data_IF_642672376869
#
_entry.id   IF_642672376869
#
_cell.length_a   1.000
_cell.length_b   1.000
_cell.length_c   1.000
_cell.angle_alpha   90.00
_cell.angle_beta   90.00
_cell.angle_gamma   90.00
#
_symmetry.space_group_name_H-M   'P 1'
#
loop_
_entity.id
_entity.type
_entity.pdbx_description
1 polymer ?
#
# COMPACT_ATOMS: atom_id res chain seq x y z
N UNK A 1 -57.34 13.15 -0.16
CA UNK A 1 -57.18 11.87 0.26
C UNK A 1 -55.48 11.86 1.24
N UNK A 2 -55.76 12.26 2.47
CA UNK A 2 -54.74 12.57 3.77
C UNK A 2 -54.14 11.32 3.96
N UNK A 3 -52.95 11.06 4.15
CA UNK A 3 -52.36 9.72 4.39
C UNK A 3 -51.73 10.44 6.10
N UNK A 4 -52.10 10.43 6.67
CA UNK A 4 -51.26 10.43 8.24
C UNK A 4 -50.41 8.60 8.92
N UNK A 5 -49.20 9.31 9.05
CA UNK A 5 -48.47 8.26 9.63
C UNK A 5 -47.70 8.71 10.58
N UNK A 6 -48.32 7.71 11.76
CA UNK A 6 -47.52 7.60 13.01
C UNK A 6 -46.40 6.83 13.42
N UNK A 7 -45.74 7.30 13.85
CA UNK A 7 -44.22 6.53 15.01
C UNK A 7 -44.76 6.02 16.03
N UNK A 8 -44.27 4.47 15.86
CA UNK A 8 -44.48 3.75 17.84
C UNK A 8 -42.86 4.09 18.18
N UNK A 9 -43.20 3.98 19.20
CA UNK A 9 -42.33 4.31 20.24
C UNK A 9 -41.82 3.37 20.84
N UNK A 10 -40.38 2.55 21.02
CA UNK A 10 -40.06 1.56 21.59
C UNK A 10 -39.13 1.61 23.04
N UNK A 11 -39.77 1.47 24.47
CA UNK A 11 -39.61 1.31 25.57
C UNK A 11 -38.51 0.33 25.50
N UNK A 12 -37.06 0.25 26.18
CA UNK A 12 -36.20 -0.41 26.68
C UNK A 12 -36.49 -1.14 27.84
N UNK A 13 -36.94 -1.76 28.39
CA UNK A 13 -37.37 -2.45 30.33
C UNK A 13 -35.41 -3.60 30.63
N UNK A 14 -34.88 -2.89 31.18
CA UNK A 14 -33.48 -3.34 32.22
C UNK A 14 -34.24 -4.87 32.83
N UNK A 15 -33.71 -6.21 32.42
CA UNK A 15 -33.89 -7.20 33.04
C UNK A 15 -32.77 -7.32 34.38
N UNK A 16 -32.92 -7.54 35.23
CA UNK A 16 -31.74 -8.10 36.13
C UNK A 16 -32.25 -9.43 36.90
N UNK A 17 -31.57 -10.44 36.87
CA UNK A 17 -32.00 -11.65 37.50
C UNK A 17 -31.67 -12.04 38.94
N UNK A 18 -32.45 -11.96 39.36
CA UNK A 18 -32.24 -12.05 41.08
C UNK A 18 -32.10 -13.59 41.58
N UNK A 19 -31.26 -13.91 42.01
CA UNK A 19 -30.69 -15.39 42.84
C UNK A 19 -31.08 -14.92 44.40
N UNK A 20 -32.31 -15.78 44.95
CA UNK A 20 -32.66 -16.39 46.05
C UNK A 20 -31.87 -16.14 47.48
N UNK A 21 -32.50 -15.37 48.71
CA UNK A 21 -32.22 -16.19 49.78
C UNK A 21 -33.02 -17.08 50.31
N UNK A 22 -32.18 -17.93 51.58
CA UNK A 22 -33.09 -18.48 52.63
C UNK A 22 -32.14 -19.26 53.27
N UNK A 23 -31.51 -18.75 54.45
CA UNK A 23 -31.78 -18.96 56.05
C UNK A 23 -31.70 -20.34 56.22
N UNK A 24 -31.03 -20.67 57.49
CA UNK A 24 -31.13 -20.90 58.63
C UNK A 24 -30.54 -20.69 59.84
N UNK A 25 -30.61 -20.31 60.94
CA UNK A 25 -30.10 -19.50 62.07
C UNK A 25 -29.82 -21.41 62.66
N UNK A 26 -28.64 -21.10 64.00
CA UNK A 26 -28.28 -21.24 65.08
C UNK A 26 -26.97 -21.00 65.95
N UNK A 27 -27.26 -20.56 66.87
CA UNK A 27 -26.26 -20.17 67.90
C UNK A 27 -26.69 -20.46 69.11
N UNK A 28 -25.87 -21.44 69.59
CA UNK A 28 -25.66 -21.64 71.12
C UNK A 28 -24.28 -22.34 71.60
N UNK A 29 -23.43 -21.49 72.57
CA UNK A 29 -22.37 -21.58 73.45
C UNK A 29 -22.59 -23.18 74.25
N UNK A 30 -21.49 -23.53 75.02
CA UNK A 30 -20.40 -23.87 75.83
C UNK A 30 -19.40 -24.42 75.63
N UNK A 31 -18.40 -24.43 76.42
CA UNK A 31 -17.02 -24.97 77.18
C UNK A 31 -17.05 -26.76 77.54
N UNK A 32 -15.78 -27.20 77.01
CA UNK A 32 -15.08 -27.26 78.58
C UNK A 32 -13.80 -28.34 77.62
N UNK A 33 -12.61 -28.33 78.44
CA UNK A 33 -11.23 -29.02 77.81
C UNK A 33 -10.89 -30.30 78.05
N UNK A 34 -10.07 -31.18 77.51
CA UNK A 34 -8.84 -31.72 77.87
C UNK A 34 -8.61 -32.66 76.71
N UNK A 35 -7.42 -32.48 76.48
CA UNK A 35 -5.92 -34.12 76.29
C UNK A 35 -6.29 -35.05 75.28
N UNK A 36 -5.11 -35.22 74.11
CA UNK A 36 -4.22 -36.00 73.92
C UNK A 36 -4.28 -35.72 72.42
N UNK A 37 -2.58 -35.69 72.48
CA UNK A 37 -1.44 -35.48 71.36
C UNK A 37 -1.53 -36.43 70.43
N UNK A 38 -1.53 -36.20 69.05
CA UNK A 38 -0.82 -36.85 68.11
C UNK A 38 -0.37 -35.93 67.02
N UNK A 39 0.91 -35.95 66.54
CA UNK A 39 1.96 -34.77 66.11
C UNK A 39 1.52 -34.89 64.13
N UNK A 40 1.97 -33.91 63.60
CA UNK A 40 1.86 -33.37 62.38
C UNK A 40 3.19 -32.55 61.47
N UNK A 41 4.20 -32.65 61.26
CA UNK A 41 5.22 -32.01 61.03
C UNK A 41 4.82 -30.73 60.45
N UNK A 42 5.20 -29.78 60.84
CA UNK A 42 5.35 -28.08 60.18
C UNK A 42 6.74 -28.21 58.91
N UNK A 43 6.20 -27.17 57.52
CA UNK A 43 7.44 -27.26 56.97
C UNK A 43 8.00 -25.90 57.47
N UNK A 44 9.03 -26.26 56.74
CA UNK A 44 10.36 -25.68 57.27
C UNK A 44 10.28 -23.66 57.04
N UNK A 45 10.12 -22.97 58.17
CA UNK A 45 10.48 -22.05 58.57
C UNK A 45 11.85 -20.91 57.19
N UNK A 46 11.27 -20.85 56.03
CA UNK A 46 12.36 -19.95 55.03
C UNK A 46 12.16 -18.89 55.79
N UNK A 47 13.40 -18.21 56.06
CA UNK A 47 13.59 -16.95 56.85
C UNK A 47 13.09 -15.74 55.98
N UNK A 48 12.01 -14.93 56.17
CA UNK A 48 12.17 -13.73 55.66
C UNK A 48 13.23 -12.65 55.69
N UNK A 49 14.40 -12.42 55.05
CA UNK A 49 15.38 -11.79 55.34
C UNK A 49 14.75 -10.11 54.96
N UNK A 50 14.59 -9.39 56.38
CA UNK A 50 14.02 -8.10 56.20
C UNK A 50 15.04 -7.17 55.46
N UNK A 51 15.08 -6.62 54.20
CA UNK A 51 16.18 -6.24 53.53
C UNK A 51 16.29 -4.53 54.90
N UNK A 52 17.40 -4.36 54.67
CA UNK A 52 17.47 -3.05 55.00
C UNK A 52 17.28 -1.89 54.14
N UNK A 53 16.43 -0.83 54.93
CA UNK A 53 15.90 0.31 53.94
C UNK A 53 17.46 1.09 53.18
N UNK A 54 17.93 1.04 53.56
CA UNK A 54 19.51 1.27 52.68
C UNK A 54 19.45 -0.18 51.64
N UNK A 55 19.69 -1.28 51.62
CA UNK A 55 19.44 -1.77 50.27
C UNK A 55 18.13 -1.77 49.51
N UNK A 56 17.19 -1.69 49.97
CA UNK A 56 15.47 -1.35 49.55
C UNK A 56 16.41 -0.10 48.24
N UNK A 57 16.74 1.15 48.94
CA UNK A 57 17.06 2.58 48.23
C UNK A 57 18.18 1.82 47.34
N UNK A 58 19.12 1.01 47.57
CA UNK A 58 20.08 0.75 46.43
C UNK A 58 19.66 0.02 45.06
N UNK A 59 18.76 -1.18 45.61
CA UNK A 59 18.05 -2.07 44.58
C UNK A 59 17.27 -1.38 43.98
N UNK A 60 16.64 -0.19 44.58
CA UNK A 60 15.43 0.88 43.78
C UNK A 60 16.45 1.66 42.70
N UNK A 61 17.25 2.46 43.23
CA UNK A 61 18.32 3.11 42.05
C UNK A 61 19.16 2.37 40.96
N UNK A 62 19.58 0.57 40.60
CA UNK A 62 19.66 0.33 40.24
C UNK A 62 18.94 -0.22 39.23
N UNK A 63 17.67 -0.75 39.84
CA UNK A 63 16.04 -0.88 38.88
C UNK A 63 16.37 -0.01 38.21
N UNK A 64 15.97 1.36 38.47
CA UNK A 64 15.98 2.84 37.58
C UNK A 64 16.80 2.67 37.01
N UNK A 65 17.94 2.66 36.82
CA UNK A 65 19.67 2.67 36.32
C UNK A 65 19.09 1.76 35.56
N UNK A 66 18.79 0.44 35.24
CA UNK A 66 18.51 -0.58 34.36
C UNK A 66 17.48 0.07 33.57
N UNK A 67 16.36 0.77 33.98
CA UNK A 67 15.33 0.46 33.71
C UNK A 67 15.49 1.78 32.46
N UNK A 68 16.42 3.07 32.92
CA UNK A 68 16.56 3.61 32.15
C UNK A 68 17.70 4.08 30.79
N UNK A 69 18.90 2.61 31.26
CA UNK A 69 19.39 2.09 30.30
C UNK A 69 18.94 1.47 29.22
N UNK A 70 18.05 0.15 29.27
CA UNK A 70 16.95 -0.03 28.52
C UNK A 70 16.52 0.52 27.87
N UNK A 71 15.70 1.65 27.89
CA UNK A 71 14.67 2.34 27.53
C UNK A 71 15.88 3.41 26.54
N UNK A 72 16.98 3.34 27.09
CA UNK A 72 17.80 4.18 26.13
C UNK A 72 18.81 3.36 24.98
N UNK A 73 19.02 2.02 25.47
CA UNK A 73 19.39 1.50 24.33
C UNK A 73 18.44 1.01 22.73
N UNK A 74 16.68 0.35 23.49
CA UNK A 74 15.72 0.87 22.60
C UNK A 74 16.08 2.06 22.00
N UNK A 75 15.68 3.33 21.73
CA UNK A 75 15.46 4.20 21.80
C UNK A 75 17.17 4.24 20.74
N UNK A 76 17.88 4.47 21.17
CA UNK A 76 19.45 4.41 20.19
C UNK A 76 18.95 2.75 18.95
N UNK A 77 18.18 1.80 19.55
CA UNK A 77 18.24 1.03 18.59
C UNK A 77 17.11 1.57 17.43
N UNK A 78 15.87 2.05 17.74
CA UNK A 78 14.70 2.49 17.20
C UNK A 78 15.19 3.50 16.45
N UNK A 79 16.21 4.46 17.10
CA UNK A 79 16.61 5.60 15.61
C UNK A 79 17.55 4.84 14.60
N UNK A 80 18.66 3.75 15.31
CA UNK A 80 19.92 3.05 14.24
C UNK A 80 18.89 2.53 12.79
N UNK A 81 17.43 1.59 13.70
CA UNK A 81 16.99 1.36 12.62
C UNK A 81 16.47 1.84 11.55
N UNK A 82 15.75 3.45 12.01
CA UNK A 82 15.05 4.64 11.08
C UNK A 82 16.29 4.61 10.51
N UNK A 83 17.41 5.18 10.29
CA UNK A 83 18.29 5.84 10.24
C UNK A 83 18.75 4.67 9.32
N UNK A 84 19.08 3.22 9.59
CA UNK A 84 19.44 2.60 8.44
C UNK A 84 18.40 2.22 7.22
N UNK A 85 16.87 2.65 7.33
CA UNK A 85 16.03 2.23 6.28
C UNK A 85 15.99 3.52 5.46
N UNK A 86 16.65 4.93 5.81
CA UNK A 86 17.34 5.80 4.67
C UNK A 86 18.39 5.66 4.45
N UNK A 87 19.21 5.08 4.78
CA UNK A 87 20.63 4.89 4.37
C UNK A 87 20.85 3.32 3.34
N UNK A 88 20.10 2.54 3.73
CA UNK A 88 20.28 1.08 2.56
C UNK A 88 18.64 0.90 2.20
N UNK A 89 18.57 1.49 0.96
CA UNK A 89 16.57 1.04 0.61
C UNK A 89 17.42 -0.38 -0.35
N UNK A 90 16.97 -1.63 0.71
CA UNK A 90 16.75 -2.67 -0.11
C UNK A 90 15.33 -2.42 -1.27
N UNK A 91 16.54 -3.64 -2.70
CA UNK A 91 15.69 -3.58 -4.24
C UNK A 91 16.40 -2.60 -4.84
N UNK A 92 16.88 -1.67 -5.32
CA UNK A 92 17.30 -1.04 -6.46
C UNK A 92 19.11 -1.10 -6.46
N UNK A 93 19.95 -1.69 -7.41
CA UNK A 93 20.57 -1.25 -7.72
C UNK A 93 21.15 -0.35 -8.38
N UNK A 94 21.21 0.82 -7.81
CA UNK A 94 21.40 2.35 -8.41
C UNK A 94 22.29 2.86 -9.43
N UNK A 95 21.64 2.77 -10.43
CA UNK A 95 23.42 2.87 -11.68
C UNK A 95 23.92 4.69 -11.64
N UNK A 96 22.78 5.07 -10.86
CA UNK A 96 23.36 7.00 -10.93
C UNK A 96 23.19 7.38 -9.50
N UNK A 97 24.15 8.66 -9.01
CA UNK A 97 23.45 9.33 -7.69
C UNK A 97 22.26 9.83 -8.05
N UNK A 98 21.57 10.31 -8.62
CA UNK A 98 20.13 10.31 -9.07
C UNK A 98 18.88 9.66 -8.45
N UNK A 99 19.31 7.79 -9.19
CA UNK A 99 18.73 6.64 -8.96
C UNK A 99 18.57 6.22 -7.11
N UNK A 100 20.28 6.36 -6.78
CA UNK A 100 20.51 6.49 -5.63
C UNK A 100 19.50 7.41 -4.56
N UNK A 101 19.26 8.45 -4.75
CA UNK A 101 18.09 9.70 -4.00
C UNK A 101 16.96 8.94 -4.38
N UNK A 102 16.61 8.36 -5.10
CA UNK A 102 15.18 7.87 -5.50
C UNK A 102 14.40 6.46 -4.21
N UNK A 103 13.58 7.33 -3.16
CA UNK A 103 13.38 6.51 -2.30
C UNK A 103 12.20 5.40 -2.84
N UNK A 104 11.79 4.55 -2.29
CA UNK A 104 10.56 3.27 -3.12
C UNK A 104 9.91 3.60 -1.84
N UNK A 105 8.86 3.88 -1.77
CA UNK A 105 7.81 3.02 -0.27
C UNK A 105 7.94 1.40 0.13
N UNK A 106 7.97 0.86 1.19
CA UNK A 106 8.03 -0.54 1.07
C UNK A 106 6.56 -1.21 1.30
N UNK A 107 6.07 -0.80 -0.11
CA UNK A 107 4.63 -1.78 -0.54
C UNK A 107 4.64 -2.86 -1.84
N UNK A 108 4.03 -3.60 -1.45
CA UNK A 108 3.81 -4.80 -2.90
C UNK A 108 3.95 -4.07 -4.27
N UNK A 109 5.48 -4.79 -5.09
CA UNK A 109 5.51 -4.73 -6.77
C UNK A 109 5.27 -5.47 -6.99
N UNK A 110 5.21 -4.94 -8.83
CA UNK A 110 4.97 -5.71 -9.96
C UNK A 110 6.92 -6.49 -10.19
N UNK A 111 6.68 -7.63 -10.25
CA UNK A 111 7.10 -8.87 -10.42
C UNK A 111 8.23 -8.51 -11.68
N UNK A 112 9.22 -8.49 -12.01
CA UNK A 112 10.21 -8.32 -13.13
C UNK A 112 11.30 -9.04 -13.28
N UNK A 113 11.98 -9.79 -14.34
CA UNK A 113 13.51 -10.16 -14.58
C UNK A 113 14.10 -9.15 -15.16
N UNK A 114 15.32 -8.40 -15.15
CA UNK A 114 16.12 -7.55 -15.99
C UNK A 114 16.88 -9.05 -16.96
N UNK A 115 16.27 -8.51 -18.16
CA UNK A 115 17.13 -9.28 -19.61
C UNK A 115 18.50 -8.72 -20.10
N UNK A 116 18.47 -7.52 -19.96
CA UNK A 116 19.68 -6.97 -20.50
C UNK A 116 19.55 -5.36 -19.65
N UNK A 117 21.20 -4.85 -19.72
CA UNK A 117 21.39 -3.48 -19.09
C UNK A 117 21.93 -2.71 -20.10
N UNK A 118 21.31 -1.86 -20.29
CA UNK A 118 22.09 -0.57 -21.40
C UNK A 118 21.97 0.74 -20.77
N UNK A 119 23.18 1.26 -21.61
CA UNK A 119 23.39 2.64 -20.55
C UNK A 119 22.53 3.62 -20.42
N UNK A 120 21.74 3.66 -21.23
CA UNK A 120 20.17 4.82 -21.14
C UNK A 120 19.12 3.74 -20.37
N UNK A 121 18.83 2.42 -20.55
CA UNK A 121 18.32 2.14 -20.67
C UNK A 121 18.17 0.53 -19.78
N UNK A 122 16.91 0.16 -19.17
CA UNK A 122 16.97 -1.39 -19.08
C UNK A 122 15.87 -2.68 -19.74
N UNK A 123 15.61 -3.65 -20.54
CA UNK A 123 14.85 -4.38 -20.89
C UNK A 123 14.53 -5.18 -19.65
N UNK A 124 13.14 -5.40 -19.64
CA UNK A 124 12.64 -6.30 -17.80
C UNK A 124 11.70 -6.80 -18.91
N UNK A 125 11.57 -8.07 -18.48
CA UNK A 125 10.27 -8.86 -18.47
C UNK A 125 9.02 -8.93 -17.57
N UNK A 126 8.55 -8.64 -17.70
CA UNK A 126 6.87 -7.92 -16.49
C UNK A 126 6.32 -9.75 -16.23
N UNK A 127 6.23 -9.88 -15.37
CA UNK A 127 5.69 -11.57 -14.93
C UNK A 127 4.12 -11.29 -14.90
N UNK A 128 2.93 -11.59 -15.10
CA UNK A 128 1.69 -11.13 -15.24
C UNK A 128 1.21 -10.89 -14.30
N UNK A 129 0.26 -9.70 -14.08
CA UNK A 129 -0.15 -8.55 -13.43
C UNK A 129 -1.67 -8.74 -13.47
N UNK A 130 -2.77 -8.05 -12.19
CA UNK A 130 -3.81 -7.43 -12.42
C UNK A 130 -3.87 -6.17 -12.46
N UNK A 131 -4.57 -5.44 -13.05
CA UNK A 131 -4.77 -3.78 -12.63
C UNK A 131 -6.28 -4.20 -12.46
N UNK A 132 -6.31 -2.46 -11.89
CA UNK A 132 -7.82 -1.81 -11.44
C UNK A 132 -7.41 -0.77 -12.77
N UNK A 133 -7.85 -0.66 -13.74
CA UNK A 133 -8.03 0.68 -14.24
C UNK A 133 -9.57 1.46 -14.28
N UNK A 134 -9.15 2.79 -14.95
CA UNK A 134 -10.06 4.00 -15.22
C UNK A 134 -9.44 4.94 -16.05
N UNK A 135 -10.61 5.22 -17.21
CA UNK A 135 -10.44 6.27 -17.88
C UNK A 135 -10.06 7.54 -17.55
N UNK A 136 -9.15 8.28 -17.48
CA UNK A 136 -8.79 9.54 -16.83
C UNK A 136 -9.82 10.96 -17.60
N UNK A 137 -10.42 11.75 -16.75
CA UNK A 137 -11.06 12.88 -17.47
C UNK A 137 -10.29 13.94 -17.86
N UNK A 138 -10.20 14.45 -18.95
CA UNK A 138 -9.80 15.97 -19.83
C UNK A 138 -8.71 14.93 -21.61
N UNK A 139 -8.07 15.63 -21.69
CA UNK A 139 -7.00 16.03 -23.30
C UNK A 139 -6.13 15.63 -22.59
N UNK A 140 -5.67 15.67 -21.11
CA UNK A 140 -3.85 15.45 -21.08
C UNK A 140 -3.90 14.36 -20.02
N UNK A 141 -2.60 13.62 -19.67
CA UNK A 141 -2.92 12.50 -18.60
C UNK A 141 -2.07 13.01 -17.39
N UNK A 142 -1.68 14.23 -17.59
CA UNK A 142 -0.93 14.35 -16.20
C UNK A 142 -1.39 16.12 -16.09
N UNK A 143 -2.67 16.15 -16.54
CA UNK A 143 -3.89 17.18 -15.66
C UNK A 143 -4.13 16.62 -14.19
N UNK A 144 -4.04 17.98 -13.05
CA UNK A 144 -3.61 17.39 -11.98
C UNK A 144 -5.64 17.25 -11.36
N UNK A 145 -6.30 18.09 -12.06
CA UNK A 145 -7.51 17.43 -11.68
C UNK A 145 -8.53 16.01 -12.20
N UNK A 146 -7.86 15.79 -13.63
CA UNK A 146 -8.08 14.38 -14.14
C UNK A 146 -7.76 13.13 -13.49
N UNK A 147 -6.07 13.45 -12.89
CA UNK A 147 -5.66 12.64 -12.23
C UNK A 147 -5.70 12.43 -10.72
N UNK A 148 -6.10 13.61 -10.14
CA UNK A 148 -6.79 13.09 -8.45
C UNK A 148 -8.24 12.77 -9.00
N UNK A 149 -8.76 12.48 -9.89
CA UNK A 149 -10.38 12.27 -9.95
C UNK A 149 -10.31 11.17 -9.89
N UNK A 150 -9.28 10.50 -11.11
CA UNK A 150 -9.13 8.92 -11.28
C UNK A 150 -8.38 8.74 -9.93
N UNK A 151 -7.69 9.19 -9.57
CA UNK A 151 -6.70 8.22 -8.40
C UNK A 151 -7.95 7.93 -7.50
N UNK A 152 -8.37 8.83 -6.80
CA UNK A 152 -9.50 8.66 -6.26
C UNK A 152 -10.74 7.67 -6.13
N UNK A 153 -11.45 7.64 -7.56
CA UNK A 153 -11.83 6.72 -7.79
C UNK A 153 -11.57 5.23 -7.75
N UNK A 154 -10.51 4.76 -7.77
CA UNK A 154 -9.28 3.50 -7.69
C UNK A 154 -9.33 3.74 -6.52
N UNK A 155 -8.85 4.50 -5.47
CA UNK A 155 -8.27 4.50 -4.24
C UNK A 155 -10.08 3.89 -3.25
N UNK A 156 -10.95 5.00 -3.81
CA UNK A 156 -12.58 4.27 -3.26
C UNK A 156 -12.79 2.51 -3.53
N UNK A 157 -12.14 2.32 -4.72
CA UNK A 157 -12.58 1.04 -4.75
C UNK A 157 -11.54 -0.23 -4.25
N UNK A 158 -10.08 0.23 -3.66
CA UNK A 158 -9.31 -0.29 -2.98
C UNK A 158 -9.93 -0.19 -1.59
N UNK A 159 -10.54 0.72 -1.37
CA UNK A 159 -10.62 0.96 0.05
C UNK A 159 -12.27 0.10 0.51
N UNK A 160 -13.12 -0.38 -0.34
CA UNK A 160 -14.32 -1.11 0.33
C UNK A 160 -15.16 -0.90 -0.39
N UNK A 161 -15.07 -0.09 -1.87
CA UNK A 161 -16.05 0.62 -2.71
C UNK A 161 -16.06 -0.63 -3.55
N UNK A 162 -16.02 -1.87 -3.31
CA UNK A 162 -15.96 -3.13 -4.23
C UNK A 162 -17.29 -4.12 -3.67
N UNK A 163 -17.36 -4.95 -4.04
CA UNK A 163 -18.80 -5.90 -4.45
C UNK A 163 -18.65 -6.63 -2.88
N UNK A 164 -17.82 -6.73 -2.18
CA UNK A 164 -17.20 -7.71 -1.05
C UNK A 164 -17.43 -6.56 0.04
N UNK A 165 -17.23 -5.20 -0.12
CA UNK A 165 -16.59 -4.19 1.23
C UNK A 165 -15.13 -4.67 1.83
N UNK A 166 -14.57 -5.33 1.33
CA UNK A 166 -13.16 -5.12 1.61
C UNK A 166 -12.15 -4.52 1.32
N UNK A 167 -10.96 -3.92 2.21
CA UNK A 167 -10.07 -3.36 2.11
C UNK A 167 -8.86 -3.64 1.74
N UNK A 168 -8.66 -3.47 0.50
CA UNK A 168 -7.14 -4.34 -0.13
C UNK A 168 -6.38 -3.49 0.36
N UNK A 169 -5.03 -3.99 0.03
CA UNK A 169 -3.49 -3.07 0.82
C UNK A 169 -2.96 -2.41 -0.49
N UNK A 170 -2.57 -1.42 -0.57
CA UNK A 170 -1.68 -0.67 -1.65
C UNK A 170 -0.68 -1.31 -2.46
N UNK A 171 -0.43 -1.19 -3.52
CA UNK A 171 0.95 -1.06 -4.25
C UNK A 171 1.01 -0.13 -4.97
N UNK A 172 2.32 -0.80 -5.79
CA UNK A 172 3.30 0.38 -6.50
C UNK A 172 3.94 -0.51 -7.72
N UNK A 173 3.76 0.27 -9.03
CA UNK A 173 3.75 1.48 -9.14
C UNK A 173 2.52 1.88 -9.39
N UNK A 174 2.05 3.68 -9.32
CA UNK A 174 0.42 3.84 -10.19
C UNK A 174 0.90 4.20 -12.09
N UNK A 175 0.19 3.14 -12.71
CA UNK A 175 0.42 3.07 -14.12
C UNK A 175 -0.37 4.64 -14.17
N UNK A 176 -0.16 5.37 -15.73
CA UNK A 176 -0.47 6.25 -16.55
C UNK A 176 -0.34 5.88 -17.87
N UNK A 177 -1.36 5.49 -18.96
CA UNK A 177 -0.92 5.25 -20.23
C UNK A 177 -1.44 5.74 -20.97
N UNK A 178 -1.30 5.76 -22.26
CA UNK A 178 -1.74 6.80 -23.32
C UNK A 178 -2.86 5.47 -24.12
N UNK A 179 -4.06 5.59 -24.44
CA UNK A 179 -4.93 4.92 -25.20
C UNK A 179 -4.71 5.22 -26.39
N UNK A 180 -4.40 4.49 -27.69
CA UNK A 180 -4.29 4.70 -28.84
C UNK A 180 -5.79 4.86 -29.30
N UNK A 181 -6.34 6.09 -29.70
CA UNK A 181 -8.00 5.75 -30.37
C UNK A 181 -7.21 5.09 -32.23
N UNK A 182 -7.30 3.71 -31.61
CA UNK A 182 -7.39 3.13 -33.16
C UNK A 182 -8.84 3.03 -33.59
N UNK A 183 -9.38 3.48 -34.64
CA UNK A 183 -10.18 3.30 -35.28
C UNK A 183 -11.06 2.46 -35.47
N UNK A 184 -10.65 1.79 -34.82
CA UNK A 184 -11.75 0.17 -34.63
C UNK A 184 -13.17 0.47 -34.60
N UNK A 185 -13.98 0.93 -35.23
CA UNK A 185 -15.35 0.51 -35.46
C UNK A 185 -15.83 -0.76 -34.20
N UNK A 186 -16.29 -0.17 -33.88
CA UNK A 186 -16.97 -0.70 -32.36
C UNK A 186 -18.33 -1.99 -33.20
N UNK A 187 -18.46 -3.03 -33.79
CA UNK A 187 -20.02 -3.43 -34.50
C UNK A 187 -20.45 -3.48 -33.37
N UNK A 188 -21.63 -2.62 -33.42
CA UNK A 188 -22.60 -3.11 -33.05
C UNK A 188 -23.27 -3.92 -31.89
N UNK A 189 -23.94 -3.58 -30.80
CA UNK A 189 -25.38 -3.37 -30.34
C UNK A 189 -25.35 -2.38 -29.40
N UNK A 190 -26.63 -1.53 -29.59
CA UNK A 190 -27.25 -0.67 -28.96
C UNK A 190 -26.47 0.41 -28.80
N UNK A 191 -27.15 1.59 -29.75
CA UNK A 191 -26.74 3.34 -29.68
C UNK A 191 -26.70 4.19 -27.67
N UNK A 192 -25.70 4.02 -27.48
CA UNK A 192 -25.74 5.25 -26.20
C UNK A 192 -24.71 6.33 -27.68
N UNK A 193 -26.12 7.45 -28.06
CA UNK A 193 -25.32 8.88 -28.25
C UNK A 193 -24.05 9.71 -27.05
N UNK A 194 -23.16 8.84 -27.29
CA UNK A 194 -21.98 9.61 -26.81
C UNK A 194 -21.58 10.39 -27.84
N UNK A 195 -21.75 11.47 -27.89
CA UNK A 195 -21.09 12.40 -29.09
C UNK A 195 -19.62 11.88 -29.15
N UNK A 196 -19.45 11.65 -30.84
CA UNK A 196 -17.78 11.34 -30.80
C UNK A 196 -17.47 12.61 -30.53
N UNK A 197 -16.48 13.15 -29.14
CA UNK A 197 -15.20 13.73 -29.14
C UNK A 197 -14.04 13.57 -29.88
N UNK A 198 -14.03 14.13 -30.78
CA UNK A 198 -12.90 13.74 -31.90
C UNK A 198 -11.45 12.86 -31.59
N UNK A 199 -11.03 12.61 -32.19
CA UNK A 199 -9.73 11.78 -32.30
C UNK A 199 -8.71 12.82 -30.85
N UNK A 200 -9.14 12.24 -29.82
CA UNK A 200 -8.59 13.13 -28.44
C UNK A 200 -8.33 11.81 -27.93
N UNK A 201 -6.36 12.20 -27.76
CA UNK A 201 -5.68 10.99 -26.95
C UNK A 201 -6.60 10.84 -25.51
N UNK A 202 -6.84 9.76 -25.46
CA UNK A 202 -7.62 9.01 -24.09
C UNK A 202 -6.16 8.54 -23.02
N UNK A 203 -6.33 8.99 -21.96
CA UNK A 203 -5.21 8.71 -20.80
C UNK A 203 -6.46 6.95 -19.73
N UNK A 204 -5.74 6.61 -19.04
CA UNK A 204 -5.98 5.78 -18.52
C UNK A 204 -4.70 5.70 -17.19
N UNK A 205 -5.47 5.37 -15.87
CA UNK A 205 -4.58 5.47 -14.77
C UNK A 205 -4.63 3.72 -14.65
N UNK A 206 -4.12 3.20 -14.09
CA UNK A 206 -3.97 2.05 -13.18
C UNK A 206 -3.51 1.98 -12.21
N UNK A 207 -4.18 1.05 -10.73
CA UNK A 207 -3.20 0.39 -9.92
C UNK A 207 -3.12 -1.09 -9.83
N UNK A 208 -2.47 -1.54 -9.52
CA UNK A 208 -1.62 -2.98 -9.35
C UNK A 208 -2.37 -3.42 -8.27
N UNK A 209 -3.46 -4.52 -8.12
CA UNK A 209 -3.75 -5.53 -7.38
C UNK A 209 -2.91 -6.55 -7.00
N UNK A 210 -2.98 -6.47 -5.38
CA UNK A 210 -1.68 -7.33 -4.71
C UNK A 210 -2.23 -8.79 -5.17
N UNK A 211 -0.84 -9.24 -5.82
CA UNK A 211 -0.95 -10.62 -5.66
C UNK A 211 -1.94 -12.16 -4.81
N UNK A 212 -1.65 -11.68 -3.48
CA UNK A 212 -2.71 -12.81 -3.00
C UNK A 212 -4.24 -12.76 -3.59
N UNK A 213 -4.67 -12.11 -4.32
CA UNK A 213 -5.80 -12.09 -4.56
C UNK A 213 -5.68 -12.80 -5.65
N UNK A 214 -4.79 -13.02 -6.75
CA UNK A 214 -5.08 -13.97 -7.75
C UNK A 214 -6.36 -13.64 -8.50
N UNK A 215 -7.09 -14.36 -9.13
CA UNK A 215 -8.17 -14.87 -9.86
C UNK A 215 -9.57 -14.07 -9.32
N UNK A 216 -9.17 -13.98 -7.38
CA UNK A 216 -10.24 -13.37 -6.59
C UNK A 216 -10.43 -12.36 -6.10
N UNK A 217 -10.61 -11.39 -7.58
CA UNK A 217 -10.26 -9.70 -7.19
C UNK A 217 -11.89 -9.16 -6.86
N UNK A 218 -12.02 -8.74 -5.81
CA UNK A 218 -13.44 -8.40 -5.73
C UNK A 218 -14.14 -7.45 -6.51
N UNK A 219 -14.81 -7.42 -7.46
CA UNK A 219 -15.29 -6.44 -8.56
C UNK A 219 -15.92 -5.51 -8.08
N UNK A 220 -15.56 -4.38 -9.35
CA UNK A 220 -15.59 -3.11 -8.44
C UNK A 220 -17.21 -2.79 -8.45
N UNK A 221 -18.09 -2.09 -7.18
CA UNK A 221 -18.93 -1.08 -8.12
C UNK A 221 -19.26 -0.40 -9.00
N UNK A 222 -17.89 0.45 -8.82
CA UNK A 222 -18.64 2.09 -9.92
C UNK A 222 -17.61 1.21 -11.31
N UNK A 223 -18.80 1.19 -12.44
CA UNK A 223 -18.89 0.75 -13.77
C UNK A 223 -17.74 1.64 -14.67
N UNK A 224 -16.71 2.47 -14.07
CA UNK A 224 -16.20 3.45 -14.48
C UNK A 224 -14.36 2.91 -14.46
N UNK A 225 -14.83 1.62 -13.33
CA UNK A 225 -13.43 0.48 -13.34
C UNK A 225 -13.75 -0.43 -14.08
N UNK A 226 -12.56 -0.68 -14.55
CA UNK A 226 -12.26 -2.15 -15.11
C UNK A 226 -10.95 -2.71 -13.90
N UNK A 227 -11.10 -4.49 -14.49
CA UNK A 227 -10.06 -5.26 -13.81
C UNK A 227 -10.18 -6.16 -15.09
N UNK A 228 -8.58 -5.88 -15.21
CA UNK A 228 -8.19 -6.48 -16.44
C UNK A 228 -6.18 -7.55 -15.66
N UNK A 229 -6.57 -8.16 -16.41
CA UNK A 229 -4.82 -9.27 -16.43
C UNK A 229 -4.61 -8.43 -17.61
N UNK A 230 -2.70 -8.44 -17.24
CA UNK A 230 -2.05 -7.62 -17.83
C UNK A 230 -1.05 -9.08 -18.29
N UNK A 231 -0.73 -9.57 -19.47
CA UNK A 231 0.27 -10.75 -19.92
C UNK A 231 1.33 -10.42 -19.58
N UNK A 232 2.07 -11.44 -19.44
CA UNK A 232 3.65 -11.34 -19.82
C UNK A 232 4.18 -10.36 -20.67
N UNK A 233 5.21 -9.53 -20.22
CA UNK A 233 5.43 -8.27 -21.39
C UNK A 233 6.73 -8.29 -21.10
N UNK A 234 7.61 -7.65 -22.44
CA UNK A 234 8.58 -7.35 -22.29
C UNK A 234 8.79 -5.71 -22.02
N UNK A 235 9.57 -5.20 -21.56
CA UNK A 235 9.41 -3.56 -21.75
C UNK A 235 11.00 -2.93 -21.36
N UNK A 236 10.94 -2.01 -22.35
CA UNK A 236 11.99 -1.41 -22.30
C UNK A 236 11.86 -0.01 -21.15
N UNK A 237 12.51 -0.10 -20.09
CA UNK A 237 12.47 0.53 -19.01
C UNK A 237 13.39 2.12 -18.75
N UNK A 238 13.24 3.62 -18.93
CA UNK A 238 14.02 4.70 -18.37
C UNK A 238 13.10 5.22 -17.03
N UNK A 239 14.39 5.36 -15.82
CA UNK A 239 13.77 5.84 -14.82
C UNK A 239 14.57 7.28 -14.20
N UNK A 240 13.62 8.01 -14.09
CA UNK A 240 13.90 9.44 -14.12
C UNK A 240 13.20 9.91 -12.87
N UNK A 241 14.03 10.70 -12.43
CA UNK A 241 13.49 11.77 -11.07
C UNK A 241 12.83 13.40 -11.60
N UNK A 242 11.78 14.21 -11.01
CA UNK A 242 11.96 15.41 -11.27
C UNK A 242 12.53 16.19 -10.46
N UNK A 243 13.81 16.75 -11.31
CA UNK A 243 14.72 17.96 -10.84
C UNK A 243 13.93 19.26 -11.06
N UNK A 244 14.48 19.74 -9.75
CA UNK A 244 13.75 21.16 -9.16
C UNK A 244 15.08 21.90 -10.09
N UNK A 245 15.44 22.02 -11.49
CA UNK A 245 15.55 22.76 -12.77
C UNK A 245 14.19 23.08 -14.00
N UNK A 246 13.11 22.05 -13.46
CA UNK A 246 11.75 22.45 -14.13
C UNK A 246 10.75 22.60 -13.18
N UNK A 247 11.17 23.50 -12.69
CA UNK A 247 10.82 24.04 -11.42
C UNK A 247 9.19 24.92 -10.85
N UNK A 248 8.33 25.03 -12.33
CA UNK A 248 6.77 25.50 -12.37
C UNK A 248 5.94 24.06 -11.43
N UNK A 249 6.59 23.29 -11.20
CA UNK A 249 5.67 22.42 -10.99
C UNK A 249 5.42 20.94 -9.75
N UNK A 250 6.98 20.32 -10.60
CA UNK A 250 7.72 19.68 -9.70
C UNK A 250 7.12 18.48 -9.66
N UNK A 251 5.86 18.53 -10.95
CA UNK A 251 4.88 17.13 -11.46
C UNK A 251 5.57 16.35 -12.39
N UNK A 252 5.18 14.98 -12.80
CA UNK A 252 5.61 15.00 -14.82
C UNK A 252 4.35 15.58 -15.35
N UNK A 253 4.90 15.91 -16.49
CA UNK A 253 4.46 16.73 -16.95
C UNK A 253 4.44 15.90 -18.65
N UNK A 254 3.48 16.14 -19.91
CA UNK A 254 3.13 15.32 -21.09
C UNK A 254 4.55 15.85 -21.68
N UNK A 255 4.86 17.04 -21.23
CA UNK A 255 6.21 17.36 -22.66
C UNK A 255 7.71 16.67 -22.40
N UNK A 256 7.64 16.13 -20.77
CA UNK A 256 8.73 15.50 -20.15
C UNK A 256 8.44 14.17 -20.57
N UNK A 257 7.61 13.23 -20.77
CA UNK A 257 6.73 12.04 -20.89
C UNK A 257 7.39 11.82 -22.68
N UNK A 258 7.31 13.22 -23.44
CA UNK A 258 7.31 12.82 -24.49
C UNK A 258 8.36 13.12 -25.31
N UNK A 259 9.19 14.27 -24.58
CA UNK A 259 10.97 14.04 -24.89
C UNK A 259 11.45 12.77 -23.91
N UNK A 260 11.06 12.17 -22.98
CA UNK A 260 11.86 10.51 -22.52
C UNK A 260 11.76 9.58 -23.51
N UNK A 261 10.28 9.50 -23.82
CA UNK A 261 9.76 8.34 -25.00
C UNK A 261 10.32 8.55 -26.54
N UNK A 262 10.53 10.03 -26.41
CA UNK A 262 11.03 10.05 -27.74
C UNK A 262 12.60 9.84 -27.84
N UNK A 263 13.08 10.03 -26.98
CA UNK A 263 14.91 9.72 -26.64
C UNK A 263 14.42 8.14 -26.75
N UNK A 264 13.89 7.47 -25.46
CA UNK A 264 13.95 6.10 -25.74
C UNK A 264 13.72 5.13 -27.00
N UNK A 265 12.99 5.87 -27.50
CA UNK A 265 12.29 5.03 -29.17
C UNK A 265 13.47 5.53 -30.03
N UNK A 266 14.59 6.49 -30.05
CA UNK A 266 15.87 6.25 -30.67
C UNK A 266 16.43 5.54 -30.00
N UNK A 267 16.64 5.44 -29.23
CA UNK A 267 17.83 4.83 -28.41
C UNK A 267 17.78 2.65 -28.52
N UNK A 268 16.42 2.50 -28.73
CA UNK A 268 15.76 1.60 -29.16
C UNK A 268 16.19 0.97 -30.23
N UNK A 269 15.82 2.16 -31.33
CA UNK A 269 16.47 2.17 -32.74
C UNK A 269 17.41 1.43 -33.10
N UNK A 270 18.39 1.95 -32.32
CA UNK A 270 19.90 0.95 -32.38
C UNK A 270 20.45 -0.24 -31.36
N UNK A 271 19.37 -0.78 -31.01
CA UNK A 271 19.52 -1.93 -30.01
C UNK A 271 19.49 -3.04 -31.29
N UNK A 272 20.72 -3.99 -31.10
CA UNK A 272 20.83 -5.21 -31.83
C UNK A 272 19.74 -6.51 -31.69
N UNK A 273 18.84 -5.98 -30.77
CA UNK A 273 18.31 -7.10 -29.91
C UNK A 273 16.93 -7.07 -30.25
N UNK A 274 16.28 -6.21 -29.39
CA UNK A 274 15.11 -5.59 -29.38
C UNK A 274 14.59 -4.26 -30.35
N UNK A 275 13.37 -4.54 -30.42
CA UNK A 275 12.64 -3.29 -31.42
C UNK A 275 11.37 -2.72 -30.37
N UNK A 276 10.79 -1.44 -30.60
CA UNK A 276 9.73 -0.95 -30.20
C UNK A 276 8.63 -2.03 -30.83
N UNK A 277 7.58 -2.66 -30.19
CA UNK A 277 6.43 -3.27 -30.86
C UNK A 277 5.28 -2.34 -31.21
N UNK A 278 5.18 -2.63 -32.37
CA UNK A 278 4.06 -2.17 -33.41
C UNK A 278 3.12 -1.40 -32.44
N UNK A 279 2.17 -0.37 -32.18
CA UNK A 279 1.36 -0.11 -31.92
C UNK A 279 1.30 0.21 -30.19
N UNK A 280 2.23 0.02 -30.03
CA UNK A 280 2.96 0.49 -28.75
C UNK A 280 2.57 1.99 -28.27
N UNK A 281 2.24 2.11 -26.91
CA UNK A 281 1.93 3.41 -26.31
C UNK A 281 2.94 3.51 -24.73
N UNK A 282 3.19 4.81 -24.73
CA UNK A 282 3.88 4.84 -23.40
C UNK A 282 3.22 4.42 -22.35
N UNK A 283 3.88 4.27 -21.12
CA UNK A 283 2.87 3.86 -19.97
C UNK A 283 4.33 4.43 -19.21
N UNK A 284 3.46 5.28 -18.25
CA UNK A 284 4.37 5.89 -16.86
C UNK A 284 4.00 5.43 -15.70
N UNK A 285 5.06 4.71 -14.86
CA UNK A 285 4.82 4.55 -13.66
C UNK A 285 5.08 5.30 -12.74
N UNK A 286 4.61 5.64 -11.32
CA UNK A 286 5.16 6.31 -10.67
C UNK A 286 5.02 5.69 -9.19
N UNK A 287 6.07 5.82 -8.42
CA UNK A 287 6.28 4.89 -7.55
C UNK A 287 5.93 5.44 -5.79
N UNK A 288 5.53 6.69 -6.01
CA UNK A 288 6.06 7.34 -4.89
C UNK A 288 4.75 8.05 -4.37
N UNK A 289 4.28 7.83 -3.21
CA UNK A 289 3.41 9.13 -2.77
C UNK A 289 3.39 10.89 -3.13
N UNK A 290 2.06 11.55 -2.77
CA UNK A 290 2.41 12.59 -3.48
C UNK A 290 3.06 14.00 -2.67
N UNK A 291 3.18 13.25 -1.36
CA UNK A 291 3.86 13.81 0.00
C UNK A 291 5.69 14.00 -0.45
N UNK A 292 5.96 13.05 -1.26
CA UNK A 292 7.24 12.51 -1.29
C UNK A 292 8.19 13.90 -2.06
N UNK A 293 9.40 14.20 -1.57
CA UNK A 293 9.90 15.61 -2.06
C UNK A 293 9.96 15.24 -3.72
N UNK A 294 10.24 16.12 -4.54
CA UNK A 294 10.14 15.66 -5.81
C UNK A 294 11.16 15.00 -6.95
N UNK A 295 12.47 15.88 -6.06
CA UNK A 295 13.81 14.95 -6.60
C UNK A 295 13.81 14.01 -6.04
N UNK A 296 12.98 13.27 -4.81
CA UNK A 296 13.09 11.94 -4.66
C UNK A 296 12.41 10.97 -5.09
N UNK A 297 11.34 11.52 -5.97
CA UNK A 297 10.34 10.48 -6.81
C UNK A 297 11.14 9.34 -7.71
N UNK A 298 10.80 8.20 -7.97
CA UNK A 298 11.20 7.36 -8.62
C UNK A 298 9.76 7.21 -9.83
N UNK A 299 10.12 8.21 -10.90
CA UNK A 299 9.47 7.55 -12.02
C UNK A 299 10.27 6.62 -13.14
N UNK A 300 9.29 5.60 -13.84
CA UNK A 300 9.91 5.04 -15.05
C UNK A 300 8.86 5.59 -16.35
N UNK A 301 9.48 5.64 -17.34
CA UNK A 301 8.75 5.33 -18.77
C UNK A 301 9.42 4.01 -19.03
N UNK A 302 7.94 3.42 -19.68
CA UNK A 302 8.27 2.52 -20.13
C UNK A 302 7.62 1.91 -21.41
N UNK A 303 8.23 1.17 -22.63
CA UNK A 303 7.80 0.55 -23.65
C UNK A 303 7.69 -0.75 -23.93
N UNK A 304 6.91 -1.13 -24.28
CA UNK A 304 6.64 -2.78 -24.57
C UNK A 304 7.65 -2.83 -26.12
N UNK A 305 8.57 -3.88 -26.03
CA UNK A 305 9.48 -4.30 -26.86
C UNK A 305 9.52 -6.03 -27.06
N UNK A 306 9.69 -6.29 -28.51
CA UNK A 306 9.72 -7.63 -28.94
C UNK A 306 10.97 -8.10 -28.83
N UNK A 307 11.38 -9.08 -29.28
CA UNK A 307 12.91 -9.84 -29.92
C UNK A 307 13.01 -9.41 -31.39
N UNK A 308 14.10 -8.50 -32.35
CA UNK A 308 14.53 -8.97 -33.30
C UNK A 308 14.40 -10.39 -33.50
N UNK A 309 13.70 -10.73 -34.09
CA UNK A 309 14.28 -12.06 -34.94
C UNK A 309 15.25 -12.18 -35.47
N UNK A 310 16.00 -13.15 -35.32
CA UNK A 310 16.90 -13.53 -35.94
C UNK A 310 16.76 -14.11 -37.39
#
# INVERSE_FOLDING_TARGET
MSFTHTHPSKTLTCTSLSGNPNIFRRLTTISMATDRAAAVPSPPQQRRRTMSALEARVSLVAALASQASSLSQRLLLELATETAKYVFPKQFEARTLEEALMAVPDLETVKFKVLSKRDQYEIREIEPYIIAETTMPGNTGFDFNGASQSFNVLAEYLFGKNTTKEKMEMTTPVYTRKVQSDGEKMEMTTPVITKRLGDQDKWQMSFVIPSKYGANVPLPKDPSVRIEEVPRKVVAVVAFSVYARNVKSGFVTNEEVKKRESKLREALKNDGRFQVKEGTSVEVAQYNPPFTLPFQRRNEISLEVESKEE
#
